data_IF_365295148203
#
_entry.id   IF_365295148203
#
_cell.length_a   1.000
_cell.length_b   1.000
_cell.length_c   1.000
_cell.angle_alpha   90.00
_cell.angle_beta   90.00
_cell.angle_gamma   90.00
#
_symmetry.space_group_name_H-M   'P 1'
#
loop_
_entity.id
_entity.type
_entity.pdbx_description
1 polymer ?
#
# COMPACT_ATOMS: atom_id res chain seq x y z
N UNK A 1 -11.98 3.14 -8.89
CA UNK A 1 -10.44 3.37 -8.41
C UNK A 1 -9.93 4.21 -7.16
N UNK A 2 -9.82 3.34 -6.39
CA UNK A 2 -9.65 4.08 -4.82
C UNK A 2 -7.91 5.09 -5.25
N UNK A 3 -7.70 6.13 -4.83
CA UNK A 3 -6.41 7.12 -4.83
C UNK A 3 -6.11 6.73 -3.46
N UNK A 4 -5.00 7.06 -3.19
CA UNK A 4 -4.16 6.42 -1.81
C UNK A 4 -2.99 7.49 -1.75
N UNK A 5 -3.15 8.32 -0.50
CA UNK A 5 -2.04 9.43 -0.50
C UNK A 5 -0.95 8.92 0.88
N UNK A 6 -0.10 8.65 0.59
CA UNK A 6 0.85 9.15 1.67
C UNK A 6 1.12 9.89 2.61
N UNK A 7 1.41 9.81 4.03
CA UNK A 7 1.08 10.68 4.85
C UNK A 7 2.47 11.81 4.66
N UNK A 8 3.44 11.44 4.53
CA UNK A 8 4.98 12.16 3.95
C UNK A 8 4.96 12.64 2.56
N UNK A 9 4.45 12.14 1.86
CA UNK A 9 4.36 12.79 0.27
C UNK A 9 3.06 12.33 -0.15
N UNK A 10 2.46 14.24 0.29
CA UNK A 10 1.15 14.53 -0.29
C UNK A 10 0.97 14.58 -2.22
N UNK A 11 2.15 14.79 -2.54
CA UNK A 11 1.92 14.71 -4.25
C UNK A 11 1.87 13.56 -5.00
N UNK A 12 2.25 12.02 -4.46
CA UNK A 12 2.21 11.40 -5.37
C UNK A 12 0.60 10.68 -5.17
N UNK A 13 0.25 10.38 -6.14
CA UNK A 13 -0.66 9.11 -5.99
C UNK A 13 -0.77 7.45 -5.99
N UNK A 14 -1.15 6.88 -5.26
CA UNK A 14 -0.88 5.58 -4.97
C UNK A 14 -1.80 4.81 -5.47
N UNK A 15 -1.79 3.44 -5.79
CA UNK A 15 -2.92 2.65 -5.96
C UNK A 15 -2.48 1.32 -5.72
N UNK A 16 -3.88 0.61 -5.12
CA UNK A 16 -3.63 -0.79 -4.52
C UNK A 16 -3.42 -1.70 -5.79
N UNK A 17 -2.51 -2.60 -6.31
CA UNK A 17 -3.00 -3.04 -7.47
C UNK A 17 -3.25 -4.45 -7.20
N UNK A 18 -2.86 -5.48 -5.64
CA UNK A 18 -3.18 -6.56 -5.30
C UNK A 18 -3.24 -6.95 -3.70
N UNK A 19 -3.35 -8.16 -3.54
CA UNK A 19 -3.44 -8.32 -2.06
C UNK A 19 -2.32 -9.86 -2.16
N UNK A 20 -1.93 -9.90 -0.91
CA UNK A 20 -1.40 -11.01 -0.81
C UNK A 20 -0.66 -11.56 0.53
N UNK A 21 -0.56 -12.69 0.56
CA UNK A 21 0.31 -13.10 2.16
C UNK A 21 1.90 -12.65 2.04
N UNK A 22 2.36 -12.38 3.61
CA UNK A 22 3.73 -12.25 3.47
C UNK A 22 3.90 -12.53 4.88
N UNK A 23 4.87 -13.36 5.17
CA UNK A 23 5.24 -13.91 6.49
C UNK A 23 6.23 -13.13 6.74
N UNK A 24 6.00 -12.73 8.61
CA UNK A 24 6.56 -11.69 9.09
C UNK A 24 7.89 -12.39 9.74
N UNK A 25 8.56 -11.75 10.58
CA UNK A 25 10.15 -12.08 10.89
C UNK A 25 9.87 -13.39 12.03
N UNK A 26 8.56 -13.14 12.97
CA UNK A 26 8.01 -14.47 13.82
C UNK A 26 7.58 -15.90 12.61
N UNK A 27 7.58 -15.42 11.61
CA UNK A 27 7.18 -17.00 10.72
C UNK A 27 5.22 -17.46 10.52
N UNK A 28 4.83 -16.02 10.86
CA UNK A 28 3.20 -15.39 10.86
C UNK A 28 2.86 -15.37 9.57
N UNK A 29 1.87 -15.69 9.03
CA UNK A 29 1.39 -14.84 7.61
C UNK A 29 0.54 -13.86 7.83
N UNK A 30 0.87 -13.07 7.70
CA UNK A 30 0.05 -11.88 7.77
C UNK A 30 -0.85 -10.56 5.97
N UNK A 31 -1.79 -10.44 6.22
CA UNK A 31 -1.91 -9.47 4.82
C UNK A 31 -1.16 -8.54 4.39
N UNK A 32 -0.82 -8.62 3.47
CA UNK A 32 0.02 -7.34 2.76
C UNK A 32 -0.88 -7.02 1.44
N UNK A 33 0.21 -5.79 1.14
CA UNK A 33 -0.49 -4.95 -0.26
C UNK A 33 0.45 -4.82 -1.14
N UNK A 34 0.31 -4.87 -1.86
CA UNK A 34 1.17 -4.49 -3.52
C UNK A 34 0.61 -3.46 -4.34
N UNK A 35 0.99 -2.54 -3.77
CA UNK A 35 0.76 -1.54 -4.31
C UNK A 35 1.79 -0.58 -5.44
N UNK A 36 1.13 0.40 -5.90
CA UNK A 36 2.03 1.61 -7.05
C UNK A 36 1.57 2.74 -7.09
N UNK A 37 2.61 3.51 -7.45
CA UNK A 37 2.48 4.76 -7.73
C UNK A 37 1.88 5.00 -9.24
N UNK A 38 0.90 5.88 -9.27
CA UNK A 38 -0.54 5.13 -10.64
C UNK A 38 0.02 5.97 -11.86
N UNK A 39 1.58 6.68 -12.22
CA UNK A 39 1.84 6.61 -13.51
C UNK A 39 3.55 5.69 -13.56
N UNK A 40 3.53 4.86 -12.30
CA UNK A 40 5.14 3.93 -12.52
C UNK A 40 4.95 2.63 -12.94
N UNK A 41 5.60 1.58 -13.30
CA UNK A 41 5.26 0.28 -13.11
C UNK A 41 5.94 -0.02 -12.32
N UNK A 42 6.73 0.27 -11.27
CA UNK A 42 7.35 -0.19 -10.23
C UNK A 42 6.51 -0.45 -8.91
N UNK A 43 6.22 -1.79 -8.52
CA UNK A 43 5.48 -2.23 -7.62
C UNK A 43 6.29 -2.24 -6.21
N UNK A 44 5.00 -1.69 -5.02
CA UNK A 44 5.80 -1.78 -3.15
C UNK A 44 4.85 -3.05 -3.02
N UNK A 45 5.14 -3.63 -2.02
CA UNK A 45 4.60 -4.82 -0.95
C UNK A 45 4.67 -3.84 0.57
N UNK A 46 4.14 -3.64 1.14
CA UNK A 46 3.82 -3.82 2.77
C UNK A 46 2.78 -4.62 3.51
N UNK A 47 2.64 -4.49 4.72
CA UNK A 47 1.89 -5.31 5.50
C UNK A 47 0.54 -4.50 5.22
N UNK A 48 -0.62 -4.88 5.23
CA UNK A 48 -1.32 -4.17 5.74
C UNK A 48 -1.50 -3.27 6.52
N UNK A 49 -1.57 -3.46 7.56
CA UNK A 49 -1.20 -2.45 9.32
C UNK A 49 -0.09 -1.42 8.62
N UNK A 50 0.62 -1.84 7.89
CA UNK A 50 1.62 -0.61 7.87
C UNK A 50 1.13 0.63 6.56
N UNK A 51 0.53 -0.46 5.97
CA UNK A 51 -0.01 0.20 4.74
C UNK A 51 -1.01 1.29 5.26
N UNK A 52 -2.22 1.26 5.90
CA UNK A 52 -3.23 1.45 6.47
C UNK A 52 -2.71 3.13 7.68
N UNK A 53 -1.43 2.57 8.34
CA UNK A 53 -0.67 3.64 9.03
C UNK A 53 -0.07 5.15 8.41
N UNK A 54 0.27 4.48 7.48
CA UNK A 54 0.99 5.11 6.15
C UNK A 54 0.10 6.23 4.83
N UNK A 55 -0.93 5.26 4.60
CA UNK A 55 -1.30 6.01 3.63
C UNK A 55 -2.85 5.91 3.90
N UNK A 56 -3.50 6.88 3.41
CA UNK A 56 -5.02 6.87 3.52
C UNK A 56 -5.53 7.33 2.33
N UNK A 57 -6.84 6.92 1.96
CA UNK A 57 -7.89 6.96 0.82
C UNK A 57 -7.74 8.35 0.41
N UNK A 58 -7.86 9.09 -0.82
CA UNK A 58 -8.66 10.33 -1.06
C UNK A 58 -10.03 10.19 -0.97
N UNK A 59 -10.93 10.75 -0.28
CA UNK A 59 -12.49 11.11 -0.20
C UNK A 59 -12.24 12.31 -1.19
N UNK A 60 -13.47 12.36 -1.82
CA UNK A 60 -13.66 13.49 -2.63
C UNK A 60 -15.49 13.44 -1.95
#
# INVERSE_FOLDING_TARGET
MTIYKHYKKKEGDYVIVDMCLLQDHFGEWQNAVIYKELNSNLKFCRFESEFEDKFSAEKK
#
